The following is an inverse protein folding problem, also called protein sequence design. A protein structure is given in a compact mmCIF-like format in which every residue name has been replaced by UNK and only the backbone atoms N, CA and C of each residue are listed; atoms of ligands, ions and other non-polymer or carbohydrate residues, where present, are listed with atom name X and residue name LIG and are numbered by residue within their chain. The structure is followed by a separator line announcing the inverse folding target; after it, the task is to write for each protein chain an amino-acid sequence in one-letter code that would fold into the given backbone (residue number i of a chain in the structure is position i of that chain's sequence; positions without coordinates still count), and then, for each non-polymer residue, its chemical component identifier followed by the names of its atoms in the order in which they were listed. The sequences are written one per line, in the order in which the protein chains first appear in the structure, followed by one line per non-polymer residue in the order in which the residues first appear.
data_IF_153534434451
#
_entry.id   IF_153534434451
#
_cell.length_a   1.000
_cell.length_b   1.000
_cell.length_c   1.000
_cell.angle_alpha   90.00
_cell.angle_beta   90.00
_cell.angle_gamma   90.00
#
_symmetry.space_group_name_H-M   'P 1'
#
loop_
_entity.id
_entity.type
_entity.pdbx_description
1 polymer ?
#
# COMPACT_ATOMS: atom_id res chain seq x y z
N UNK A 1 27.40 -20.18 10.68
CA UNK A 1 26.17 -20.69 10.18
C UNK A 1 25.42 -19.79 10.29
N UNK A 2 24.30 -19.31 11.07
CA UNK A 2 23.05 -18.77 11.45
C UNK A 2 23.56 -17.25 10.85
N UNK A 3 24.34 -16.27 10.94
CA UNK A 3 24.33 -14.86 10.38
C UNK A 3 24.34 -15.41 8.89
N UNK A 4 25.12 -16.25 8.07
CA UNK A 4 25.37 -15.86 6.68
C UNK A 4 23.66 -16.58 6.47
N UNK A 5 22.82 -17.77 7.03
CA UNK A 5 21.54 -17.48 6.92
C UNK A 5 20.43 -16.75 7.03
N UNK A 6 20.70 -15.28 7.73
CA UNK A 6 20.10 -14.25 7.80
C UNK A 6 20.30 -13.48 6.81
N UNK A 7 21.56 -13.39 6.17
CA UNK A 7 22.25 -12.70 5.02
C UNK A 7 21.02 -13.00 3.80
N UNK A 8 21.68 -13.91 3.68
CA UNK A 8 20.82 -14.82 2.38
C UNK A 8 19.36 -14.43 2.73
N UNK A 9 18.59 -14.61 3.72
CA UNK A 9 17.30 -14.32 3.90
C UNK A 9 16.88 -12.79 3.83
N UNK A 10 17.90 -11.74 3.94
CA UNK A 10 17.64 -10.43 4.03
C UNK A 10 17.66 -10.08 2.33
N UNK A 11 18.77 -10.73 1.57
CA UNK A 11 18.90 -10.56 0.24
C UNK A 11 17.39 -10.90 -0.30
N UNK A 12 17.35 -12.54 -0.10
CA UNK A 12 16.27 -12.86 -1.00
C UNK A 12 14.84 -11.49 -0.24
N UNK A 13 14.67 -11.73 0.45
CA UNK A 13 13.68 -10.82 0.87
C UNK A 13 13.69 -9.72 0.37
N UNK A 14 14.90 -8.88 -0.03
CA UNK A 14 14.98 -7.48 -0.39
C UNK A 14 14.90 -7.46 -2.12
N UNK A 15 14.71 -8.84 -2.58
CA UNK A 15 14.76 -8.93 -4.31
C UNK A 15 13.39 -8.99 -4.67
N UNK A 16 12.50 -10.00 -3.65
CA UNK A 16 11.12 -10.39 -3.38
C UNK A 16 10.29 -9.25 -3.20
N UNK A 17 10.67 -8.06 -2.82
CA UNK A 17 10.37 -7.01 -1.95
C UNK A 17 10.01 -5.58 -3.38
N UNK A 18 11.28 -6.39 -3.94
CA UNK A 18 11.30 -4.96 -5.20
C UNK A 18 10.87 -5.53 -6.40
N UNK A 19 11.21 -6.62 -6.30
CA UNK A 19 9.79 -7.38 -7.83
C UNK A 19 8.58 -7.23 -7.76
N UNK A 20 7.94 -7.35 -6.15
CA UNK A 20 6.66 -7.34 -5.65
C UNK A 20 6.19 -5.78 -5.99
N UNK A 21 6.78 -4.99 -5.76
CA UNK A 21 6.86 -3.30 -5.92
C UNK A 21 6.71 -3.26 -6.65
N UNK A 22 7.84 -3.43 -7.92
CA UNK A 22 7.43 -3.65 -9.21
C UNK A 22 6.12 -3.28 -9.99
N UNK A 23 5.99 -5.03 -9.77
CA UNK A 23 4.76 -5.33 -10.30
C UNK A 23 3.23 -4.67 -9.73
N UNK A 24 3.64 -4.27 -8.45
CA UNK A 24 2.22 -3.38 -8.06
C UNK A 24 1.81 -2.45 -8.47
N UNK A 25 3.11 -1.62 -8.61
CA UNK A 25 3.28 -0.04 -9.13
C UNK A 25 3.30 -0.34 -10.93
N UNK A 26 3.06 -1.51 -11.60
CA UNK A 26 3.71 -1.57 -13.06
C UNK A 26 1.71 -1.73 -13.19
N UNK A 27 1.42 -2.90 -12.51
CA UNK A 27 -0.42 -3.05 -12.92
C UNK A 27 -1.08 -1.59 -12.12
N UNK A 28 -0.59 -0.33 -11.48
CA UNK A 28 -1.15 0.68 -11.41
C UNK A 28 -1.51 1.26 -12.10
N UNK A 29 -0.09 1.32 -13.13
CA UNK A 29 0.18 2.16 -14.16
C UNK A 29 -0.87 1.90 -15.21
N UNK A 30 -0.98 0.74 -15.63
CA UNK A 30 -1.47 -0.22 -16.67
C UNK A 30 -2.96 0.36 -16.55
N UNK A 31 -3.36 0.10 -15.00
CA UNK A 31 -4.82 0.29 -15.09
C UNK A 31 -5.27 1.92 -15.21
N UNK A 32 -4.33 3.01 -14.85
CA UNK A 32 -4.26 3.91 -15.08
C UNK A 32 -4.33 4.56 -16.51
N UNK A 33 -4.29 3.72 -17.32
CA UNK A 33 -3.80 4.05 -18.44
C UNK A 33 -5.18 3.02 -19.67
N UNK A 34 -5.55 2.39 -18.89
CA UNK A 34 -6.75 1.48 -19.37
C UNK A 34 -7.63 2.49 -19.22
N UNK A 35 -8.15 2.72 -17.81
CA UNK A 35 -9.37 4.09 -17.46
C UNK A 35 -8.98 5.23 -18.39
N UNK A 36 -7.97 5.92 -18.77
CA UNK A 36 -7.83 6.85 -19.50
C UNK A 36 -8.13 6.74 -20.85
N UNK A 37 -8.01 5.35 -21.13
CA UNK A 37 -7.88 4.54 -22.38
C UNK A 37 -9.40 4.30 -22.75
N UNK A 38 -10.48 4.49 -21.85
CA UNK A 38 -11.79 3.91 -22.06
C UNK A 38 -12.37 5.15 -23.05
N UNK A 39 -13.18 4.70 -23.81
CA UNK A 39 -14.35 5.50 -24.57
C UNK A 39 -15.92 4.99 -24.69
N UNK A 40 -16.37 5.64 -24.77
CA UNK A 40 -18.04 5.51 -24.67
C UNK A 40 -18.24 4.21 -25.57
N UNK A 41 -19.01 3.20 -24.88
CA UNK A 41 -20.00 2.43 -25.64
C UNK A 41 -20.17 2.68 -26.75
N UNK A 42 -19.90 1.84 -28.18
CA UNK A 42 -20.54 1.97 -29.40
C UNK A 42 -21.55 1.27 -29.54
N UNK A 43 -21.83 -0.10 -29.08
CA UNK A 43 -22.60 -0.88 -29.67
C UNK A 43 -23.57 -0.59 -28.55
N UNK A 44 -25.02 -0.69 -28.98
CA UNK A 44 -26.24 -0.06 -27.94
C UNK A 44 -26.16 -1.49 -26.80
N UNK A 45 -26.31 -2.88 -27.65
CA UNK A 45 -25.83 -3.94 -26.05
C UNK A 45 -24.87 -3.61 -25.09
N UNK A 46 -23.93 -3.11 -25.54
CA UNK A 46 -22.79 -2.64 -24.43
C UNK A 46 -23.59 -1.68 -23.36
N UNK A 47 -24.20 -0.33 -23.87
CA UNK A 47 -25.19 0.71 -22.79
C UNK A 47 -26.22 0.15 -22.17
N UNK A 48 -26.77 -1.65 -22.74
CA UNK A 48 -27.85 -2.12 -22.23
C UNK A 48 -27.55 -2.81 -21.11
N UNK A 49 -26.32 -3.02 -21.08
CA UNK A 49 -25.90 -4.27 -19.88
C UNK A 49 -24.85 -2.87 -19.32
N UNK A 50 -24.91 -1.71 -18.86
CA UNK A 50 -24.45 -0.96 -18.07
C UNK A 50 -22.70 -0.19 -18.45
N UNK A 51 -22.13 -1.04 -19.03
CA UNK A 51 -20.92 -0.81 -19.46
C UNK A 51 -20.70 0.94 -19.71
N UNK A 52 -19.46 1.16 -18.27
CA UNK A 52 -19.13 2.55 -18.64
C UNK A 52 -18.47 3.20 -19.29
N UNK A 53 -17.34 2.31 -20.11
CA UNK A 53 -16.72 2.44 -21.03
C UNK A 53 -15.84 1.49 -21.59
N UNK A 54 -15.66 1.50 -22.63
CA UNK A 54 -14.80 0.14 -23.67
C UNK A 54 -13.57 0.55 -24.25
N UNK A 55 -12.62 -0.38 -24.01
CA UNK A 55 -11.31 0.02 -24.57
C UNK A 55 -10.48 -1.46 -25.64
N UNK A 56 -10.49 -1.15 -26.73
CA UNK A 56 -9.80 -2.05 -27.75
C UNK A 56 -8.09 -2.21 -27.55
N UNK A 57 -8.01 -3.35 -27.15
CA UNK A 57 -6.38 -3.96 -27.46
C UNK A 57 -5.69 -4.97 -28.07
N UNK A 58 -4.70 -4.76 -28.78
CA UNK A 58 -3.90 -5.98 -29.10
C UNK A 58 -2.79 -6.06 -28.84
N UNK A 59 -2.28 -7.54 -28.24
CA UNK A 59 -1.15 -7.72 -27.73
C UNK A 59 -1.08 -9.66 -28.19
N UNK A 60 0.15 -9.88 -28.60
CA UNK A 60 0.76 -11.27 -28.88
C UNK A 60 -0.51 -11.59 -30.39
N UNK A 61 -0.57 -11.12 -31.00
CA UNK A 61 -1.71 -11.22 -31.71
C UNK A 61 -3.20 -11.61 -31.85
N UNK A 62 -3.65 -11.53 -30.53
CA UNK A 62 -4.99 -11.68 -29.97
C UNK A 62 -5.29 -10.24 -29.69
N UNK A 63 -6.99 -9.80 -29.87
CA UNK A 63 -7.36 -9.07 -29.51
C UNK A 63 -8.71 -8.97 -28.18
N UNK A 64 -8.00 -7.75 -27.14
CA UNK A 64 -9.08 -8.34 -26.05
C UNK A 64 -9.77 -6.74 -26.22
N UNK A 65 -11.08 -6.91 -25.96
CA UNK A 65 -12.07 -5.99 -25.58
C UNK A 65 -12.26 -5.85 -23.85
N UNK A 66 -11.38 -5.01 -23.27
CA UNK A 66 -12.03 -4.52 -21.87
C UNK A 66 -13.19 -3.47 -21.55
N UNK A 67 -14.42 -4.03 -21.17
CA UNK A 67 -15.11 -3.45 -20.59
C UNK A 67 -15.61 -3.18 -19.26
N UNK A 68 -15.59 -1.74 -18.54
CA UNK A 68 -15.71 -1.00 -17.32
C UNK A 68 -16.62 -1.20 -17.02
N UNK A 69 -17.62 -1.43 -15.77
CA UNK A 69 -18.68 -1.11 -15.16
C UNK A 69 -19.17 0.14 -13.93
N UNK A 70 -19.46 0.95 -13.92
CA UNK A 70 -19.65 2.03 -12.68
C UNK A 70 -19.73 1.15 -11.71
N UNK A 71 -20.74 0.12 -11.47
CA UNK A 71 -20.96 -0.75 -10.14
C UNK A 71 -21.03 -2.12 -10.70
N UNK A 72 -21.10 -2.52 -9.25
CA UNK A 72 -21.39 -4.22 -9.98
C UNK A 72 -22.48 -4.69 -10.67
N UNK A 73 -21.99 -5.69 -11.40
CA UNK A 73 -22.82 -6.13 -13.19
C UNK A 73 -23.93 -7.18 -12.11
N UNK A 74 -24.95 -7.44 -12.92
CA UNK A 74 -26.06 -7.83 -12.89
C UNK A 74 -25.86 -8.95 -12.20
N UNK A 75 -24.95 -9.93 -12.99
CA UNK A 75 -24.39 -11.37 -12.61
C UNK A 75 -22.85 -10.98 -12.61
N UNK A 76 -21.88 -11.66 -11.40
CA UNK A 76 -19.91 -11.57 -11.43
C UNK A 76 -20.62 -12.86 -11.40
N UNK A 77 -18.90 -12.85 -13.07
CA UNK A 77 -18.56 -14.55 -12.90
C UNK A 77 -17.81 -15.18 -11.62
N UNK A 78 -17.87 -16.39 -11.30
CA UNK A 78 -17.40 -17.43 -10.07
C UNK A 78 -16.00 -17.27 -10.21
N UNK A 79 -15.22 -17.07 -11.65
CA UNK A 79 -13.61 -16.91 -11.72
C UNK A 79 -13.35 -15.40 -11.55
N UNK A 80 -14.07 -14.92 -11.34
CA UNK A 80 -13.78 -13.35 -10.78
C UNK A 80 -11.96 -12.76 -10.34
N UNK A 81 -10.90 -12.72 -11.10
CA UNK A 81 -9.98 -12.26 -10.79
C UNK A 81 -9.99 -10.55 -10.63
N UNK A 82 -9.32 -11.02 -8.81
CA UNK A 82 -8.76 -9.78 -7.80
C UNK A 82 -7.34 -9.65 -8.26
N UNK A 83 -7.13 -8.36 -9.04
CA UNK A 83 -5.29 -8.33 -8.76
C UNK A 83 -4.62 -7.52 -7.43
N UNK A 84 -5.30 -8.41 -6.14
CA UNK A 84 -4.83 -8.02 -5.05
C UNK A 84 -3.10 -8.09 -4.49
N UNK A 85 -2.86 -9.87 -5.15
CA UNK A 85 -1.42 -10.08 -4.59
C UNK A 85 -0.60 -9.55 -4.64
N UNK A 86 -0.16 -8.60 -5.80
CA UNK A 86 0.89 -7.89 -5.81
C UNK A 86 1.59 -6.96 -4.61
N UNK A 87 -0.11 -6.17 -4.31
CA UNK A 87 -0.11 -5.61 -3.18
C UNK A 87 0.13 -5.74 -2.14
N UNK A 88 -0.36 -7.07 -1.41
CA UNK A 88 0.22 -8.09 -0.60
C UNK A 88 0.92 -8.21 -0.50
N UNK A 89 2.24 -9.17 -1.64
CA UNK A 89 3.17 -9.69 -1.69
C UNK A 89 3.93 -8.28 -1.34
N UNK A 90 3.81 -7.06 -1.58
CA UNK A 90 5.05 -6.08 -1.27
C UNK A 90 4.77 -5.37 -0.10
N UNK A 91 3.68 -5.56 0.55
CA UNK A 91 3.27 -5.33 2.12
C UNK A 91 4.14 -6.36 3.41
N UNK A 92 3.49 -8.01 2.78
CA UNK A 92 4.29 -8.67 3.44
C UNK A 92 5.76 -8.97 3.78
N UNK A 93 6.35 -8.56 2.17
CA UNK A 93 7.77 -8.42 2.04
C UNK A 93 8.42 -7.20 2.93
N UNK A 94 7.75 -6.45 3.07
CA UNK A 94 8.26 -5.12 3.46
C UNK A 94 8.25 -4.99 4.96
N UNK A 95 7.34 -5.50 5.34
CA UNK A 95 6.87 -5.67 6.80
C UNK A 95 7.54 -6.79 7.54
N UNK A 96 8.22 -7.88 6.34
CA UNK A 96 9.45 -9.34 7.15
C UNK A 96 10.47 -8.48 7.11
N UNK A 97 11.03 -7.57 6.04
CA UNK A 97 12.29 -6.97 6.09
C UNK A 97 12.01 -5.56 6.86
N UNK A 98 10.94 -5.02 7.52
CA UNK A 98 11.31 -4.16 8.99
C UNK A 98 12.01 -4.96 9.88
N UNK A 99 10.98 -6.14 10.25
CA UNK A 99 11.03 -7.13 10.99
C UNK A 99 12.60 -7.13 11.18
N UNK A 100 13.25 -7.58 9.85
CA UNK A 100 14.75 -8.89 10.38
C UNK A 100 15.84 -7.27 10.00
N UNK A 101 15.49 -6.05 9.56
CA UNK A 101 16.42 -5.24 9.18
C UNK A 101 16.48 -4.43 10.83
N UNK A 102 15.23 -3.80 11.58
CA UNK A 102 15.09 -3.05 12.33
C UNK A 102 15.10 -3.84 13.52
N UNK A 103 13.91 -5.06 14.30
CA UNK A 103 13.78 -5.47 15.06
C UNK A 103 14.07 -6.73 15.75
N UNK A 104 15.16 -7.04 14.62
CA UNK A 104 16.40 -8.24 15.27
C UNK A 104 17.15 -7.53 16.15
N UNK A 105 17.49 -6.73 15.72
CA UNK A 105 18.64 -5.65 16.68
C UNK A 105 18.33 -4.23 16.82
N UNK A 106 17.16 -3.68 17.81
CA UNK A 106 16.71 -2.72 17.56
C UNK A 106 17.35 -2.13 18.36
N UNK A 107 18.54 -2.32 19.84
CA UNK A 107 19.49 -1.26 19.83
C UNK A 107 20.31 -0.69 18.99
N UNK A 108 20.26 -1.29 18.14
CA UNK A 108 21.85 -0.57 17.14
C UNK A 108 20.53 0.44 16.00
N UNK A 109 19.43 -0.40 15.17
CA UNK A 109 18.66 0.31 14.66
C UNK A 109 17.59 1.46 15.17
N UNK A 110 17.25 0.92 16.33
CA UNK A 110 15.57 1.63 16.70
C UNK A 110 16.32 2.42 17.99
N UNK A 111 17.08 2.17 18.78
CA UNK A 111 17.27 3.21 19.97
C UNK A 111 18.78 3.92 19.44
N UNK A 112 18.47 5.23 19.78
CA UNK A 112 19.57 6.16 19.44
C UNK A 112 19.90 6.86 21.35
N UNK A 113 20.72 6.07 21.70
CA UNK A 113 21.69 6.68 22.60
C UNK A 113 22.06 8.14 22.79
N UNK A 114 22.09 8.68 22.33
CA UNK A 114 22.36 9.76 21.81
C UNK A 114 21.35 11.22 21.98
N UNK A 115 20.20 10.93 22.41
CA UNK A 115 18.76 11.59 22.30
C UNK A 115 19.01 12.85 22.78
N UNK A 116 18.49 13.43 22.83
CA UNK A 116 18.71 14.48 23.52
C UNK A 116 17.13 14.33 24.90
N UNK A 117 15.92 13.29 24.31
CA UNK A 117 14.95 12.79 25.01
C UNK A 117 15.59 11.65 26.03
N UNK A 118 16.16 11.74 27.50
CA UNK A 118 16.20 10.94 28.28
C UNK A 118 15.65 9.73 28.47
N UNK A 119 14.20 9.52 28.07
CA UNK A 119 12.83 8.47 28.15
C UNK A 119 13.76 7.14 26.32
N UNK A 120 14.25 8.25 25.69
CA UNK A 120 14.41 7.52 24.17
C UNK A 120 16.04 6.75 24.10
N UNK A 121 16.65 7.54 25.02
CA UNK A 121 18.11 7.73 25.20
C UNK A 121 18.14 5.98 25.85
N UNK A 122 17.24 5.80 26.70
CA UNK A 122 17.31 4.81 27.80
C UNK A 122 16.53 3.66 27.17
N UNK A 123 16.00 3.89 25.91
CA UNK A 123 15.54 2.09 25.68
C UNK A 123 15.61 1.21 25.83
N UNK A 124 14.94 0.24 25.83
CA UNK A 124 15.81 -0.83 26.10
C UNK A 124 15.04 -1.78 24.81
N UNK A 125 16.01 -2.65 24.04
CA UNK A 125 15.05 -3.43 22.61
C UNK A 125 14.05 -3.78 22.63
N UNK A 126 13.28 -4.21 23.88
CA UNK A 126 12.13 -4.90 23.32
C UNK A 126 10.96 -3.83 23.39
N UNK A 127 11.38 -2.73 24.11
CA UNK A 127 10.64 -1.49 24.47
C UNK A 127 11.15 -0.51 23.03
N UNK A 128 11.96 -0.51 22.53
CA UNK A 128 11.88 0.30 20.93
C UNK A 128 10.88 -0.84 20.02
N UNK A 129 11.20 -1.83 20.01
CA UNK A 129 9.97 -2.65 19.02
C UNK A 129 8.99 -2.63 19.41
N UNK A 130 8.40 -2.56 20.56
CA UNK A 130 6.83 -2.22 20.71
C UNK A 130 6.53 -0.76 20.82
N UNK A 131 7.41 0.10 20.94
CA UNK A 131 7.18 1.25 20.61
C UNK A 131 7.16 1.42 19.19
N UNK A 132 8.01 1.08 18.32
CA UNK A 132 7.73 0.87 16.69
C UNK A 132 6.35 -0.11 16.66
N UNK A 133 6.19 -0.66 16.29
CA UNK A 133 4.89 -1.35 16.75
C UNK A 133 3.69 -0.87 16.73
N UNK A 134 3.48 -0.17 18.12
CA UNK A 134 2.86 0.90 18.54
C UNK A 134 2.60 2.01 17.64
N UNK A 135 3.38 3.06 17.35
CA UNK A 135 3.70 4.06 15.98
C UNK A 135 2.90 3.17 15.12
N UNK A 136 3.34 2.43 14.37
CA UNK A 136 2.22 2.12 13.22
C UNK A 136 0.81 1.83 13.50
N UNK A 137 0.61 1.31 14.13
CA UNK A 137 -1.01 0.41 15.22
C UNK A 137 -1.60 1.72 14.95
N UNK A 138 -0.97 3.05 15.61
CA UNK A 138 -1.45 4.30 16.43
C UNK A 138 -1.43 5.06 15.34
N UNK A 139 -0.89 5.68 14.37
CA UNK A 139 -0.65 6.23 13.41
C UNK A 139 -1.55 5.88 12.40
N UNK A 140 -1.73 4.26 11.95
CA UNK A 140 -3.36 3.72 10.97
C UNK A 140 -4.55 4.17 12.32
N UNK A 141 -4.45 3.76 13.65
CA UNK A 141 -5.88 4.29 14.03
C UNK A 141 -6.05 5.74 14.08
N UNK A 142 -4.88 6.34 14.18
CA UNK A 142 -5.19 8.67 14.29
C UNK A 142 -6.03 8.25 12.76
N UNK A 143 -4.97 7.89 11.59
CA UNK A 143 -5.20 8.43 10.22
C UNK A 143 -7.00 7.94 9.48
N UNK A 144 -7.15 6.50 10.71
CA UNK A 144 -8.62 5.96 10.14
C UNK A 144 -9.92 7.07 10.47
N UNK A 145 -9.32 7.31 11.87
CA UNK A 145 -10.44 8.31 12.95
C UNK A 145 -10.40 9.63 12.24
N UNK A 146 -9.25 10.11 11.72
CA UNK A 146 -9.19 11.34 10.84
C UNK A 146 -10.72 11.37 9.99
N UNK A 147 -10.05 10.58 9.01
CA UNK A 147 -10.79 10.23 7.70
C UNK A 147 -12.51 9.84 7.86
N UNK A 148 -12.83 8.70 8.95
CA UNK A 148 -14.17 9.12 9.52
C UNK A 148 -14.91 10.27 9.94
N UNK A 149 -14.41 11.28 10.67
CA UNK A 149 -14.71 12.62 11.40
C UNK A 149 -14.28 13.65 10.45
N UNK A 150 -13.62 13.76 9.60
CA UNK A 150 -13.26 14.49 8.62
C UNK A 150 -13.78 14.55 7.69
N UNK A 151 -13.92 13.39 6.99
CA UNK A 151 -14.03 13.74 5.66
C UNK A 151 -15.04 12.04 5.50
N UNK A 152 -16.32 11.82 6.20
CA UNK A 152 -16.97 10.51 5.86
C UNK A 152 -17.38 10.23 4.71
N UNK A 153 -17.60 11.18 4.12
CA UNK A 153 -18.24 11.27 2.50
C UNK A 153 -17.22 11.49 1.53
N UNK A 154 -16.08 11.68 1.92
CA UNK A 154 -14.78 12.13 0.49
C UNK A 154 -15.05 13.57 0.50
N UNK A 155 -15.84 14.69 0.77
CA UNK A 155 -16.39 15.99 0.45
C UNK A 155 -15.25 16.99 0.83
N UNK A 156 -14.22 16.24 2.29
CA UNK A 156 -13.89 17.49 2.42
C UNK A 156 -12.33 16.89 2.41
N UNK A 157 -12.12 16.45 1.45
CA UNK A 157 -10.58 15.96 1.56
C UNK A 157 -9.73 16.92 1.65
N UNK A 158 -9.80 18.51 1.26
CA UNK A 158 -8.76 19.15 1.45
C UNK A 158 -8.39 19.69 2.79
N UNK A 159 -9.42 19.47 3.72
CA UNK A 159 -9.05 20.13 5.37
C UNK A 159 -8.61 18.59 5.69
N UNK A 160 -9.14 17.06 5.92
CA UNK A 160 -8.30 15.94 5.96
C UNK A 160 -6.72 15.78 5.35
N UNK A 161 -6.58 16.89 3.97
CA UNK A 161 -4.50 16.85 3.77
C UNK A 161 -4.61 17.24 5.03
N UNK A 162 -4.87 18.75 5.38
CA UNK A 162 -4.42 19.72 6.39
C UNK A 162 -4.20 19.42 7.47
N UNK A 163 -5.02 18.67 7.94
CA UNK A 163 -5.14 17.96 9.34
C UNK A 163 -3.96 16.46 9.51
N UNK A 164 -3.79 15.69 8.23
CA UNK A 164 -2.70 14.96 7.69
C UNK A 164 -1.44 15.21 7.69
N UNK A 165 -1.07 16.73 7.03
CA UNK A 165 0.07 17.40 7.03
C UNK A 165 0.29 17.71 8.27
N UNK A 166 -0.30 18.45 9.33
CA UNK A 166 -0.17 18.63 10.51
C UNK A 166 -0.26 17.51 11.76
N UNK A 167 -0.77 16.50 11.49
CA UNK A 167 0.22 14.83 11.99
C UNK A 167 1.52 14.69 11.63
N UNK A 168 1.80 14.77 10.55
CA UNK A 168 3.02 14.46 10.01
C UNK A 168 3.90 15.60 10.65
N UNK A 169 3.74 17.07 10.64
CA UNK A 169 5.01 18.00 11.48
C UNK A 169 4.80 17.60 13.13
N UNK A 170 3.78 17.20 13.79
CA UNK A 170 3.75 16.36 14.61
C UNK A 170 4.89 15.43 14.96
N UNK A 171 4.73 14.05 13.99
CA UNK A 171 5.21 13.15 14.23
C UNK A 171 6.74 13.48 13.98
N UNK A 172 6.98 14.26 13.11
CA UNK A 172 8.71 14.48 12.76
C UNK A 172 9.06 15.61 13.88
N UNK A 173 8.60 16.44 14.86
CA UNK A 173 8.86 17.00 15.84
C UNK A 173 9.17 16.27 17.09
N UNK A 174 8.39 15.35 16.85
CA UNK A 174 8.63 14.45 18.23
C UNK A 174 9.22 12.70 18.16
N UNK A 175 9.22 11.92 16.99
CA UNK A 175 10.10 11.23 16.71
C UNK A 175 11.77 11.46 16.47
#
# INVERSE_FOLDING_TARGET
MQAYIIEFVNLLLRWLHVIAAIAWIGESIYFVMLDNGLRTPKAAEDREKGVFGEMWAVHGGGFYHNQKYATAPAKLPNDLHWSFWKAYTTWLSGFALFVILYMVNPGFYLVNPDSNWAWAANLTGWQANLLALGFLLGGWVVYNELCKRISPNMERDGLLSIAVAVMMVVVAYFG
#
